data_IF_315052405852
#
_entry.id   IF_315052405852
#
_cell.length_a   1.000
_cell.length_b   1.000
_cell.length_c   1.000
_cell.angle_alpha   90.00
_cell.angle_beta   90.00
_cell.angle_gamma   90.00
#
_symmetry.space_group_name_H-M   'P 1'
#
loop_
_entity.id
_entity.type
_entity.pdbx_description
1 polymer ?
#
# COMPACT_ATOMS: atom_id res chain seq x y z
N UNK A 1 -8.31 -9.44 23.87
CA UNK A 1 -8.86 -8.52 23.03
C UNK A 1 -8.87 -8.74 22.00
N UNK A 2 -6.51 -8.25 21.87
CA UNK A 2 -6.33 -8.46 20.86
C UNK A 2 -5.74 -9.66 19.64
N UNK A 3 -6.19 -11.00 20.40
CA UNK A 3 -5.62 -12.08 19.89
C UNK A 3 -7.04 -12.69 19.23
N UNK A 4 -7.90 -12.25 19.44
CA UNK A 4 -9.55 -13.11 19.01
C UNK A 4 -9.87 -11.79 18.19
N UNK A 5 -9.56 -11.25 17.85
CA UNK A 5 -9.69 -10.01 16.69
C UNK A 5 -8.89 -10.30 15.65
N UNK A 6 -7.52 -10.53 16.11
CA UNK A 6 -6.58 -11.11 15.41
C UNK A 6 -6.84 -12.44 14.10
N UNK A 7 -7.79 -13.54 15.28
CA UNK A 7 -7.54 -14.84 14.89
C UNK A 7 -8.91 -14.09 13.71
N UNK A 8 -10.00 -13.49 14.73
CA UNK A 8 -11.08 -13.13 13.23
C UNK A 8 -10.66 -12.78 11.76
N UNK A 9 -10.18 -11.98 12.23
CA UNK A 9 -9.79 -10.75 11.07
C UNK A 9 -9.02 -12.44 10.04
N UNK A 10 -7.95 -12.91 10.80
CA UNK A 10 -6.87 -14.18 9.76
C UNK A 10 -8.37 -15.33 9.42
N UNK A 11 -9.04 -15.38 9.92
CA UNK A 11 -10.28 -16.39 9.63
C UNK A 11 -10.64 -15.86 8.27
N UNK A 12 -11.36 -14.41 8.52
CA UNK A 12 -12.32 -13.66 7.20
C UNK A 12 -11.54 -13.78 6.12
N UNK A 13 -10.41 -12.83 6.47
CA UNK A 13 -9.27 -13.28 5.31
C UNK A 13 -9.33 -14.16 4.28
N UNK A 14 -9.44 -15.48 4.93
CA UNK A 14 -9.24 -17.01 4.59
C UNK A 14 -10.43 -17.38 3.80
N UNK A 15 -11.39 -17.05 4.54
CA UNK A 15 -12.85 -17.52 3.98
C UNK A 15 -13.23 -16.16 2.99
N UNK A 16 -12.46 -15.42 2.84
CA UNK A 16 -12.92 -14.46 1.33
C UNK A 16 -11.57 -15.11 0.73
N UNK A 17 -10.41 -15.49 0.69
CA UNK A 17 -9.68 -15.71 -0.21
C UNK A 17 -9.93 -16.82 -1.16
N UNK A 18 -9.34 -17.35 -2.19
CA UNK A 18 -9.46 -18.60 -2.89
C UNK A 18 -9.39 -17.91 -4.44
N UNK A 19 -9.99 -17.37 -5.62
CA UNK A 19 -9.74 -17.32 -6.71
C UNK A 19 -10.36 -15.62 -6.30
N UNK A 20 -10.35 -14.78 -5.06
CA UNK A 20 -10.75 -13.32 -5.34
C UNK A 20 -9.44 -13.12 -4.40
N UNK A 21 -9.62 -11.46 -4.23
CA UNK A 21 -9.32 -10.74 -2.85
C UNK A 21 -10.73 -10.72 -2.14
N UNK A 22 -10.18 -10.16 -0.94
CA UNK A 22 -11.39 -9.27 0.22
C UNK A 22 -12.14 -8.74 -0.59
N UNK A 23 -13.25 -8.00 -0.37
CA UNK A 23 -14.23 -6.80 -0.81
C UNK A 23 -14.69 -6.41 0.22
N UNK A 24 -15.33 -5.22 -0.21
CA UNK A 24 -15.18 -4.56 1.04
C UNK A 24 -16.72 -4.92 2.24
N UNK A 25 -17.46 -5.58 1.89
CA UNK A 25 -18.80 -6.18 2.37
C UNK A 25 -18.96 -7.47 2.38
N UNK A 26 -17.39 -7.85 2.99
CA UNK A 26 -17.05 -9.52 2.30
C UNK A 26 -18.17 -10.50 1.55
N UNK A 27 -17.85 -11.88 2.14
CA UNK A 27 -18.66 -12.86 1.07
C UNK A 27 -20.23 -13.06 1.90
N UNK A 28 -20.38 -12.42 2.67
CA UNK A 28 -22.29 -12.31 3.12
C UNK A 28 -22.44 -11.80 3.22
N UNK A 29 -23.31 -10.68 2.04
CA UNK A 29 -24.06 -9.58 2.74
C UNK A 29 -25.29 -10.02 3.00
N UNK A 30 -25.45 -8.64 3.76
CA UNK A 30 -27.21 -8.73 4.76
C UNK A 30 -27.85 -7.82 3.96
N UNK A 31 -27.81 -6.77 2.53
CA UNK A 31 -28.80 -6.62 2.38
C UNK A 31 -28.91 -6.04 0.82
N UNK A 32 -30.02 -6.01 -0.05
CA UNK A 32 -30.32 -6.09 -1.57
C UNK A 32 -29.61 -4.35 -2.25
N UNK A 33 -29.58 -3.66 -1.16
CA UNK A 33 -28.80 -2.28 -1.34
C UNK A 33 -27.91 -1.83 -0.39
N UNK A 34 -26.59 -2.61 -1.02
CA UNK A 34 -25.46 -2.49 -0.17
C UNK A 34 -25.06 -0.65 -1.13
N UNK A 35 -24.54 0.07 0.78
CA UNK A 35 -23.41 1.22 -0.02
C UNK A 35 -22.59 0.70 -0.59
N UNK A 36 -21.85 1.62 -1.73
CA UNK A 36 -20.67 1.33 -2.61
C UNK A 36 -21.32 -0.16 -3.40
N UNK A 37 -22.93 -0.35 -3.30
CA UNK A 37 -22.91 -1.54 -4.33
C UNK A 37 -21.69 -2.79 -3.74
N UNK A 38 -21.45 -3.01 -2.73
CA UNK A 38 -20.32 -4.26 -2.69
C UNK A 38 -19.33 -4.52 -3.34
N UNK A 39 -18.66 -3.40 -4.40
CA UNK A 39 -18.01 -3.37 -5.13
C UNK A 39 -16.54 -3.98 -3.90
N UNK A 40 -15.78 -4.43 -4.84
CA UNK A 40 -14.04 -4.15 -4.78
C UNK A 40 -13.03 -2.80 -5.07
N UNK A 41 -13.28 -1.89 -3.81
CA UNK A 41 -12.98 -1.13 -3.71
C UNK A 41 -11.19 -0.40 -3.65
N UNK A 42 -10.80 -0.30 -4.33
CA UNK A 42 -9.14 -0.18 -4.72
C UNK A 42 -8.43 0.29 -4.05
N UNK A 43 -9.18 2.31 -3.70
CA UNK A 43 -8.29 2.80 -2.86
C UNK A 43 -9.08 3.45 -1.67
N UNK A 44 -8.63 3.07 -0.21
CA UNK A 44 -7.57 2.34 -0.35
C UNK A 44 -8.04 0.47 0.46
N UNK A 45 -9.32 0.23 0.32
CA UNK A 45 -9.84 -0.93 0.79
C UNK A 45 -9.34 -1.92 0.60
N UNK A 46 -9.06 -2.70 -0.44
CA UNK A 46 -8.06 -3.92 -0.65
C UNK A 46 -7.30 -3.66 0.17
N UNK A 47 -6.68 -2.47 -0.44
CA UNK A 47 -5.02 -2.79 -0.04
C UNK A 47 -4.86 -2.90 1.44
N UNK A 48 -5.90 -2.30 2.26
CA UNK A 48 -5.92 -2.39 3.84
C UNK A 48 -6.48 -3.42 4.12
N UNK A 49 -6.95 -4.47 3.48
CA UNK A 49 -7.69 -5.74 3.74
C UNK A 49 -6.53 -6.51 3.67
N UNK A 50 -6.00 -6.58 2.54
CA UNK A 50 -4.80 -7.61 2.36
C UNK A 50 -3.24 -7.34 2.99
N UNK A 51 -3.53 -6.04 4.29
CA UNK A 51 -1.85 -5.27 4.67
C UNK A 51 -1.48 -6.59 5.44
N UNK A 52 -1.84 -7.83 5.90
CA UNK A 52 -1.33 -8.75 6.74
C UNK A 52 -1.56 -10.20 5.99
N UNK A 53 -1.68 -10.22 4.77
CA UNK A 53 -1.86 -11.84 4.25
C UNK A 53 -0.34 -12.40 4.12
N UNK A 54 0.79 -11.50 4.01
CA UNK A 54 1.94 -12.09 3.63
C UNK A 54 2.40 -12.35 5.03
N UNK A 55 2.59 -11.35 5.98
CA UNK A 55 3.25 -11.62 7.08
C UNK A 55 2.40 -12.54 8.29
N UNK A 56 1.44 -13.23 7.71
CA UNK A 56 0.49 -13.80 8.83
C UNK A 56 0.78 -14.93 7.74
N UNK A 57 1.98 -15.62 6.90
CA UNK A 57 1.53 -16.67 6.00
C UNK A 57 0.27 -17.31 5.25
N UNK A 58 -0.65 -16.46 4.70
CA UNK A 58 -1.40 -16.87 4.45
C UNK A 58 -1.42 -16.95 3.00
N UNK A 59 -0.44 -17.96 2.43
CA UNK A 59 -0.13 -18.06 1.23
C UNK A 59 -1.25 -18.21 -0.15
N UNK A 60 -2.22 -18.98 0.08
CA UNK A 60 -3.65 -19.31 -0.45
C UNK A 60 -4.35 -17.97 -0.45
N UNK A 61 -3.95 -16.82 0.27
CA UNK A 61 -5.14 -15.52 0.27
C UNK A 61 -4.14 -14.57 -0.52
N UNK A 62 -3.01 -15.30 -0.85
CA UNK A 62 -1.82 -14.09 -1.43
C UNK A 62 -2.08 -14.30 -3.15
N UNK A 63 -2.19 -15.80 -3.45
CA UNK A 63 -2.43 -16.68 -4.59
C UNK A 63 -4.12 -16.34 -5.20
N UNK A 64 -5.07 -15.99 -4.45
CA UNK A 64 -6.59 -15.41 -4.30
C UNK A 64 -6.46 -14.14 -4.66
N UNK A 65 -5.40 -13.24 -4.10
CA UNK A 65 -5.25 -11.80 -4.58
C UNK A 65 -4.69 -11.38 -5.81
N UNK A 66 -3.64 -12.85 -6.15
CA UNK A 66 -2.99 -12.33 -7.42
C UNK A 66 -4.12 -12.72 -9.02
N UNK A 67 -4.97 -13.77 -8.34
CA UNK A 67 -6.15 -14.42 -9.53
C UNK A 67 -7.07 -13.11 -9.52
N UNK A 68 -7.26 -12.31 -8.57
CA UNK A 68 -7.62 -11.80 -8.99
C UNK A 68 -7.66 -10.24 -9.57
N UNK A 69 -6.12 -9.78 -9.78
CA UNK A 69 -5.59 -8.61 -10.36
C UNK A 69 -5.19 -9.37 -11.82
N UNK A 70 -4.91 -10.74 -11.81
CA UNK A 70 -4.62 -11.31 -13.03
C UNK A 70 -6.19 -10.99 -14.40
N UNK A 71 -6.95 -11.35 -13.44
CA UNK A 71 -8.37 -11.56 -14.12
C UNK A 71 -8.64 -10.11 -14.62
N UNK A 72 -8.24 -8.68 -13.80
CA UNK A 72 -8.58 -7.74 -14.70
C UNK A 72 -7.56 -6.77 -15.51
N UNK A 73 -6.19 -7.05 -15.72
CA UNK A 73 -5.01 -6.58 -16.32
C UNK A 73 -5.56 -6.10 -17.85
N UNK A 74 -6.38 -7.04 -18.57
CA UNK A 74 -6.95 -6.63 -19.64
C UNK A 74 -7.47 -5.35 -19.97
N UNK A 75 -8.72 -4.91 -18.73
CA UNK A 75 -9.16 -3.89 -18.77
C UNK A 75 -8.49 -2.76 -18.13
N UNK A 76 -7.83 -3.20 -17.25
CA UNK A 76 -6.89 -1.74 -17.03
C UNK A 76 -6.04 -1.45 -18.23
N UNK A 77 -5.26 -2.48 -18.93
CA UNK A 77 -4.38 -1.77 -20.43
C UNK A 77 -5.84 -1.07 -21.05
N UNK A 78 -7.00 -1.79 -21.28
CA UNK A 78 -7.72 -0.70 -21.83
C UNK A 78 -8.24 0.78 -21.26
N UNK A 79 -7.95 0.64 -20.25
CA UNK A 79 -8.33 2.01 -19.38
C UNK A 79 -7.37 3.16 -19.76
N UNK A 80 -6.25 2.34 -19.53
CA UNK A 80 -4.99 3.29 -20.15
C UNK A 80 -4.90 3.97 -21.36
N UNK A 81 -5.22 2.87 -22.20
CA UNK A 81 -5.39 3.15 -23.84
C UNK A 81 -6.55 4.64 -23.59
N UNK A 82 -7.89 4.60 -23.26
CA UNK A 82 -9.04 4.98 -23.14
C UNK A 82 -8.69 6.68 -22.86
N UNK A 83 -8.07 6.78 -21.33
CA UNK A 83 -7.65 7.92 -20.64
C UNK A 83 -6.75 8.58 -21.17
N UNK A 84 -5.59 7.88 -21.03
CA UNK A 84 -4.17 8.54 -22.16
C UNK A 84 -3.87 8.18 -23.33
N UNK A 85 -4.55 7.50 -24.00
CA UNK A 85 -3.76 7.22 -25.15
C UNK A 85 -2.70 6.20 -25.23
N UNK A 86 -2.16 5.46 -24.08
CA UNK A 86 -0.87 4.50 -23.45
C UNK A 86 -0.84 3.55 -23.75
N UNK A 87 -0.18 3.27 -24.68
CA UNK A 87 0.29 2.09 -25.15
C UNK A 87 1.17 0.70 -23.90
N UNK A 88 1.10 -0.34 -24.17
CA UNK A 88 1.38 -1.44 -22.61
C UNK A 88 1.34 -0.53 -21.60
N UNK A 89 0.65 0.05 -20.94
CA UNK A 89 0.30 0.73 -20.10
C UNK A 89 -1.22 -0.20 -19.36
N UNK A 90 -1.11 0.16 -17.85
CA UNK A 90 -2.65 -0.10 -16.82
C UNK A 90 -2.90 1.05 -16.13
N UNK A 91 -4.29 1.53 -16.20
CA UNK A 91 -4.66 2.50 -15.19
C UNK A 91 -5.88 1.33 -14.15
N UNK A 92 -5.65 1.58 -13.36
CA UNK A 92 -6.78 0.54 -12.58
C UNK A 92 -8.42 1.62 -12.10
N UNK A 93 -9.77 1.44 -12.27
CA UNK A 93 -10.18 1.98 -11.56
C UNK A 93 -10.50 1.99 -9.67
N UNK A 94 -11.07 2.68 -9.31
CA UNK A 94 -11.32 2.77 -8.17
C UNK A 94 -12.14 1.46 -7.71
N UNK A 95 -13.07 1.18 -8.14
CA UNK A 95 -14.37 0.00 -8.00
C UNK A 95 -14.41 -0.63 -9.24
N UNK A 96 -14.11 -2.04 -8.75
CA UNK A 96 -14.42 -2.93 -9.64
C UNK A 96 -15.49 -4.30 -8.79
N UNK A 97 -16.25 -5.08 -9.84
CA UNK A 97 -17.24 -6.25 -9.69
C UNK A 97 -16.27 -7.31 -9.63
N UNK A 98 -15.06 -6.91 -9.66
CA UNK A 98 -14.08 -8.72 -9.38
C UNK A 98 -13.58 -9.36 -10.85
N UNK A 99 -14.77 -8.76 -11.45
CA UNK A 99 -14.20 -9.90 -13.09
C UNK A 99 -13.97 -8.78 -14.33
N UNK A 100 -15.05 -7.89 -14.05
CA UNK A 100 -14.65 -6.75 -15.09
C UNK A 100 -14.19 -5.41 -14.38
N UNK A 101 -13.08 -4.72 -15.14
CA UNK A 101 -12.48 -3.59 -14.18
C UNK A 101 -12.26 -2.61 -15.01
N UNK A 102 -13.08 -2.44 -16.02
CA UNK A 102 -13.77 -0.96 -16.98
C UNK A 102 -13.93 0.09 -16.61
N UNK A 103 -13.03 1.41 -16.45
CA UNK A 103 -13.55 2.23 -15.90
C UNK A 103 -14.83 3.04 -16.71
N UNK A 104 -15.91 3.05 -16.00
CA UNK A 104 -17.36 3.65 -16.57
C UNK A 104 -17.77 5.24 -15.94
N UNK A 105 -17.28 5.31 -14.62
CA UNK A 105 -17.62 6.69 -14.10
C UNK A 105 -16.36 7.63 -14.21
N UNK A 106 -16.90 8.38 -14.70
CA UNK A 106 -16.16 10.45 -14.85
C UNK A 106 -16.40 11.24 -13.79
N UNK A 107 -16.19 11.57 -13.06
CA UNK A 107 -16.44 12.86 -12.08
C UNK A 107 -15.85 13.96 -11.68
N UNK A 108 -16.35 14.96 -11.71
CA UNK A 108 -14.99 16.16 -11.32
C UNK A 108 -14.75 16.41 -9.78
N UNK A 109 -15.62 15.99 -9.31
CA UNK A 109 -15.93 16.16 -7.53
C UNK A 109 -14.66 14.66 -7.21
N UNK A 110 -14.98 13.45 -7.43
CA UNK A 110 -14.39 12.22 -7.71
C UNK A 110 -13.83 11.42 -8.94
N UNK A 111 -12.81 12.50 -9.47
CA UNK A 111 -12.02 11.96 -10.88
C UNK A 111 -11.34 10.47 -10.51
N UNK A 112 -11.84 9.73 -10.28
CA UNK A 112 -11.21 8.39 -10.08
C UNK A 112 -10.04 8.02 -11.38
N UNK A 113 -10.93 8.35 -12.75
CA UNK A 113 -9.89 7.90 -13.54
C UNK A 113 -8.56 8.21 -13.51
N UNK A 114 -8.11 9.50 -12.96
CA UNK A 114 -7.01 10.17 -12.81
C UNK A 114 -6.12 9.82 -11.29
N UNK A 115 -6.22 8.49 -10.48
CA UNK A 115 -5.93 8.04 -10.14
C UNK A 115 -4.63 7.20 -10.09
N UNK A 116 -3.86 7.49 -10.53
CA UNK A 116 -2.55 7.16 -11.60
C UNK A 116 -1.57 5.98 -10.29
N UNK A 117 -1.32 6.31 -9.07
CA UNK A 117 -1.08 5.57 -8.28
C UNK A 117 -1.42 3.58 -8.15
N UNK A 118 -3.09 3.90 -8.38
CA UNK A 118 -3.64 2.81 -8.31
C UNK A 118 -2.67 1.19 -8.98
N UNK A 119 -2.00 1.24 -9.51
CA UNK A 119 -1.39 -0.36 -10.21
C UNK A 119 -0.40 -0.37 -9.47
N UNK A 120 0.17 0.78 -9.39
CA UNK A 120 1.80 0.53 -8.18
C UNK A 120 1.36 0.12 -6.70
N UNK A 121 0.09 0.26 -6.29
CA UNK A 121 -0.39 0.09 -4.71
C UNK A 121 -1.07 -0.94 -4.90
N UNK A 122 -1.44 -1.42 -6.15
CA UNK A 122 -2.01 -2.87 -6.21
C UNK A 122 -0.54 -4.15 -6.38
N UNK A 123 0.05 -3.81 -6.55
CA UNK A 123 1.28 -4.66 -6.93
C UNK A 123 2.79 -4.47 -5.87
N UNK A 124 2.32 -4.11 -4.94
CA UNK A 124 2.61 -3.86 -3.51
C UNK A 124 3.29 -5.26 -2.96
N UNK A 125 1.22 -6.03 -2.41
CA UNK A 125 1.25 -7.04 -2.13
C UNK A 125 2.19 -8.10 -2.85
N UNK A 126 2.26 -8.21 -3.98
CA UNK A 126 2.58 -8.86 -5.17
C UNK A 126 4.30 -9.50 -5.26
N UNK A 127 4.58 -7.54 -4.84
CA UNK A 127 6.29 -7.34 -4.48
C UNK A 127 6.50 -8.31 -3.17
N UNK A 128 5.60 -7.82 -1.97
CA UNK A 128 6.20 -8.47 -0.93
C UNK A 128 6.05 -10.15 -0.62
N UNK A 129 4.78 -10.50 -1.46
CA UNK A 129 4.50 -12.07 -1.70
C UNK A 129 5.80 -12.86 -1.81
N UNK A 130 6.52 -12.06 -2.80
CA UNK A 130 7.98 -12.73 -4.30
C UNK A 130 9.20 -12.55 -2.31
N UNK A 131 9.07 -11.28 -1.88
CA UNK A 131 10.05 -11.02 -0.64
C UNK A 131 10.14 -12.02 0.44
N UNK A 132 8.79 -12.61 0.82
CA UNK A 132 8.57 -13.42 1.98
C UNK A 132 8.63 -14.49 1.75
N UNK A 133 8.29 -15.41 0.63
CA UNK A 133 8.47 -16.73 0.34
C UNK A 133 9.55 -17.17 -1.10
N UNK A 134 9.88 -16.03 -1.78
CA UNK A 134 10.63 -16.23 -2.97
C UNK A 134 10.17 -16.57 -3.75
N UNK A 135 11.29 -17.42 -5.05
CA UNK A 135 10.36 -17.96 -6.05
C UNK A 135 9.14 -19.12 -5.75
N UNK A 136 7.97 -18.76 -6.16
CA UNK A 136 6.74 -19.28 -5.99
C UNK A 136 5.87 -19.78 -7.08
N UNK A 137 5.49 -20.86 -7.44
CA UNK A 137 4.76 -21.12 -8.46
C UNK A 137 3.29 -21.48 -7.62
N UNK A 138 1.89 -20.92 -8.13
CA UNK A 138 0.51 -21.26 -7.78
C UNK A 138 -0.04 -21.71 -8.87
N UNK A 139 -1.23 -22.59 -8.43
CA UNK A 139 -2.51 -23.37 -9.44
C UNK A 139 -3.49 -22.79 -8.85
N UNK A 140 -4.16 -22.75 -10.08
CA UNK A 140 -5.98 -22.25 -10.30
C UNK A 140 -6.46 -23.76 -11.37
N UNK A 141 -8.08 -23.71 -10.62
CA UNK A 141 -8.60 -24.65 -11.50
C UNK A 141 -10.00 -23.45 -12.04
N UNK A 142 -9.46 -22.39 -11.78
CA UNK A 142 -10.88 -21.01 -12.85
C UNK A 142 -10.70 -21.19 -13.82
N UNK A 143 -11.72 -21.50 -14.78
CA UNK A 143 -11.52 -21.84 -16.38
C UNK A 143 -11.77 -20.41 -17.21
N UNK A 144 -11.86 -19.10 -16.27
CA UNK A 144 -11.75 -18.43 -17.47
C UNK A 144 -10.41 -17.81 -17.02
N UNK A 145 -9.22 -17.39 -15.58
CA UNK A 145 -8.28 -17.82 -15.91
C UNK A 145 -7.42 -18.66 -17.33
N UNK A 146 -7.66 -19.67 -17.13
CA UNK A 146 -7.06 -20.95 -17.56
C UNK A 146 -7.20 -20.71 -19.15
N UNK A 147 -8.35 -20.37 -19.37
CA UNK A 147 -8.69 -19.49 -20.78
C UNK A 147 -8.27 -18.60 -21.45
N UNK A 148 -7.89 -17.42 -20.26
CA UNK A 148 -7.31 -16.48 -20.45
C UNK A 148 -5.94 -16.64 -20.78
N UNK A 149 -5.01 -17.22 -20.17
CA UNK A 149 -3.96 -17.02 -20.19
C UNK A 149 -3.07 -18.43 -20.64
N UNK A 150 -4.32 -19.69 -21.06
CA UNK A 150 -3.63 -20.74 -21.84
C UNK A 150 -2.92 -22.03 -20.75
N UNK A 151 -3.00 -21.67 -19.54
CA UNK A 151 -2.54 -22.34 -18.27
C UNK A 151 -2.87 -22.55 -17.23
N UNK A 152 -2.64 -22.96 -16.35
CA UNK A 152 -3.30 -23.72 -15.01
C UNK A 152 -2.21 -23.11 -13.74
N UNK A 153 -0.61 -22.97 -14.41
CA UNK A 153 0.26 -22.95 -13.55
C UNK A 153 0.92 -21.89 -13.61
N UNK A 154 1.28 -20.93 -12.92
CA UNK A 154 1.67 -19.44 -13.06
C UNK A 154 3.47 -18.99 -11.49
N UNK A 155 4.28 -19.10 -12.59
CA UNK A 155 5.29 -18.42 -11.40
C UNK A 155 4.97 -17.07 -11.13
N UNK A 156 5.31 -17.19 -9.61
CA UNK A 156 4.56 -15.76 -9.54
C UNK A 156 5.61 -14.71 -10.10
N UNK A 157 6.98 -14.67 -10.37
CA UNK A 157 7.53 -13.43 -10.65
C UNK A 157 7.52 -13.08 -12.08
N UNK A 158 7.66 -14.45 -13.07
CA UNK A 158 7.66 -14.47 -14.46
C UNK A 158 6.04 -14.34 -15.07
N UNK A 159 5.45 -14.52 -14.55
CA UNK A 159 3.68 -14.40 -15.16
C UNK A 159 3.57 -13.78 -14.60
N UNK A 160 3.48 -13.16 -13.23
CA UNK A 160 2.50 -12.23 -12.83
C UNK A 160 3.38 -11.10 -12.02
N UNK A 161 4.57 -11.17 -11.71
CA UNK A 161 4.74 -9.43 -11.32
C UNK A 161 5.82 -8.80 -11.76
N UNK A 162 6.37 -9.52 -12.70
CA UNK A 162 7.28 -9.18 -14.23
C UNK A 162 6.27 -8.81 -15.32
N UNK A 163 5.51 -8.93 -15.48
CA UNK A 163 4.57 -8.23 -16.99
C UNK A 163 3.42 -7.14 -15.79
N UNK A 164 3.41 -7.78 -14.95
CA UNK A 164 2.95 -6.30 -14.33
C UNK A 164 3.33 -4.92 -14.20
N UNK A 165 4.16 -4.67 -13.64
CA UNK A 165 5.48 -4.17 -13.12
C UNK A 165 6.29 -3.49 -14.41
N UNK A 166 6.55 -4.08 -15.70
CA UNK A 166 6.73 -3.40 -16.75
C UNK A 166 5.53 -2.54 -17.43
N UNK A 167 4.18 -3.03 -17.27
CA UNK A 167 3.35 -2.15 -17.54
C UNK A 167 3.09 -0.95 -16.97
N UNK A 168 3.08 -1.42 -15.42
CA UNK A 168 3.09 -0.11 -14.74
C UNK A 168 4.30 0.61 -14.51
N UNK A 169 5.41 0.60 -15.14
CA UNK A 169 6.05 1.12 -15.16
C UNK A 169 5.82 1.97 -16.57
N UNK A 170 5.70 1.19 -17.99
CA UNK A 170 5.28 2.05 -19.19
C UNK A 170 4.04 3.33 -18.57
N UNK A 171 3.57 2.97 -17.79
CA UNK A 171 2.66 4.21 -17.55
C UNK A 171 3.22 5.30 -16.67
N UNK A 172 4.44 4.73 -16.07
CA UNK A 172 4.97 6.35 -15.58
C UNK A 172 5.84 6.59 -16.71
N UNK A 173 6.32 5.75 -17.62
CA UNK A 173 7.42 6.57 -18.71
C UNK A 173 6.73 6.99 -19.49
N UNK A 174 5.26 6.91 -19.90
CA UNK A 174 4.20 7.97 -20.89
C UNK A 174 3.67 8.93 -20.02
N UNK A 175 3.55 9.03 -19.09
CA UNK A 175 2.64 10.03 -18.25
C UNK A 175 3.51 11.16 -18.19
N UNK A 176 5.09 11.14 -18.05
CA UNK A 176 6.13 11.96 -18.38
C UNK A 176 6.11 12.82 -19.13
N UNK A 177 5.50 13.86 -19.51
CA UNK A 177 5.44 15.41 -20.56
C UNK A 177 6.29 16.07 -20.99
N UNK A 178 7.22 16.09 -21.06
CA UNK A 178 8.17 17.51 -21.12
C UNK A 178 8.03 18.80 -21.23
N UNK A 179 6.36 18.73 -22.23
CA UNK A 179 5.73 20.18 -22.38
C UNK A 179 4.97 20.85 -21.05
N UNK A 180 5.19 19.98 -19.90
CA UNK A 180 4.35 20.19 -18.71
C UNK A 180 5.17 20.15 -17.74
N UNK A 181 5.98 20.65 -17.42
CA UNK A 181 7.23 20.68 -15.87
C UNK A 181 6.94 21.81 -15.14
N UNK A 182 7.59 21.64 -14.02
CA UNK A 182 8.17 22.62 -13.11
C UNK A 182 9.66 23.11 -13.50
N UNK A 183 9.51 24.62 -13.17
CA UNK A 183 10.82 24.97 -13.84
C UNK A 183 11.63 25.09 -12.05
N UNK A 184 12.95 25.36 -12.15
CA UNK A 184 14.03 25.87 -11.07
C UNK A 184 13.13 25.76 -10.01
N UNK A 185 12.81 26.97 -9.62
CA UNK A 185 11.64 27.54 -8.50
C UNK A 185 10.76 26.86 -8.24
N UNK A 186 10.20 25.92 -8.70
CA UNK A 186 9.00 25.13 -8.45
C UNK A 186 7.99 25.37 -9.70
N UNK A 187 7.97 26.55 -10.17
CA UNK A 187 6.57 26.92 -11.06
C UNK A 187 6.21 26.38 -11.57
N UNK A 188 4.69 25.59 -12.01
CA UNK A 188 4.39 25.10 -13.21
C UNK A 188 4.97 26.06 -14.51
N UNK A 189 4.40 24.89 -15.27
CA UNK A 189 5.29 25.56 -16.85
C UNK A 189 4.75 24.65 -17.68
N UNK A 190 4.28 25.63 -18.92
CA UNK A 190 4.08 24.75 -20.03
C UNK A 190 4.65 25.55 -21.36
N UNK A 191 5.28 24.55 -21.75
CA UNK A 191 5.77 24.85 -23.27
C UNK A 191 5.86 24.01 -24.53
N UNK A 192 4.84 24.50 -25.20
CA UNK A 192 4.69 23.73 -26.84
C UNK A 192 6.09 23.66 -27.56
N UNK A 193 6.15 21.86 -27.36
CA UNK A 193 6.98 21.69 -28.41
C UNK A 193 8.42 20.86 -27.82
N UNK A 194 8.36 21.69 -26.26
CA UNK A 194 9.53 20.98 -25.71
C UNK A 194 9.93 19.79 -25.59
N UNK A 195 10.80 18.91 -26.26
CA UNK A 195 11.47 18.08 -26.32
C UNK A 195 12.02 16.72 -24.59
N UNK A 196 12.51 17.89 -24.12
CA UNK A 196 12.97 17.27 -23.00
C UNK A 196 13.59 18.44 -22.28
N UNK A 197 13.41 17.55 -20.85
CA UNK A 197 13.23 18.49 -19.47
C UNK A 197 15.47 18.99 -19.26
N UNK A 198 15.46 20.00 -18.40
CA UNK A 198 16.76 20.25 -18.03
C UNK A 198 17.39 19.58 -16.61
N UNK A 199 18.44 19.70 -16.34
CA UNK A 199 18.70 19.23 -15.21
C UNK A 199 18.18 19.48 -14.07
N UNK A 200 17.28 20.70 -13.56
CA UNK A 200 16.64 20.77 -12.46
C UNK A 200 15.19 21.68 -12.99
N UNK A 201 14.56 20.88 -13.98
CA UNK A 201 13.32 20.71 -14.17
C UNK A 201 12.82 19.38 -13.70
N UNK A 202 11.33 19.22 -13.73
CA UNK A 202 10.57 18.02 -13.03
C UNK A 202 9.28 18.43 -13.91
N UNK A 203 9.27 16.89 -14.34
CA UNK A 203 8.09 16.57 -14.92
C UNK A 203 6.71 16.68 -13.96
N UNK A 204 5.51 17.23 -14.44
CA UNK A 204 4.27 17.96 -14.26
C UNK A 204 3.62 16.21 -14.11
N UNK A 205 3.33 15.83 -13.06
CA UNK A 205 2.09 14.82 -13.29
C UNK A 205 1.02 15.16 -13.10
N UNK A 206 -0.05 15.18 -14.46
CA UNK A 206 -0.62 16.21 -14.64
C UNK A 206 -1.84 15.04 -16.24
N UNK A 207 -3.04 15.15 -15.97
CA UNK A 207 -4.09 15.04 -14.60
C UNK A 207 -3.34 14.26 -13.18
N UNK A 208 -3.58 14.44 -12.24
CA UNK A 208 -3.47 13.93 -10.99
C UNK A 208 -4.79 13.81 -9.97
N UNK A 209 -5.02 13.09 -9.12
CA UNK A 209 -5.95 13.00 -7.85
C UNK A 209 -5.53 12.23 -6.48
N UNK A 210 -5.75 13.14 -5.26
CA UNK A 210 -5.28 12.43 -4.41
C UNK A 210 -6.75 11.75 -3.52
N UNK A 211 -6.72 10.45 -3.44
CA UNK A 211 -8.44 9.91 -3.15
C UNK A 211 -8.23 10.16 -1.69
N UNK A 212 -9.67 11.01 -1.26
CA UNK A 212 -10.53 11.48 -2.36
C UNK A 212 -10.55 13.04 -2.08
N UNK A 213 -9.81 13.41 -1.70
CA UNK A 213 -9.25 15.12 -1.44
C UNK A 213 -9.64 15.88 -2.31
N UNK A 214 -9.42 16.94 -2.26
CA UNK A 214 -9.67 18.20 -2.76
C UNK A 214 -8.42 19.62 -2.35
N UNK A 215 -7.35 20.37 -3.05
CA UNK A 215 -7.14 21.71 -2.43
C UNK A 215 -7.84 22.21 -2.04
N UNK A 216 -7.49 23.10 -0.67
CA UNK A 216 -8.18 24.05 -0.07
C UNK A 216 -8.93 25.28 -1.19
N UNK A 217 -9.90 26.13 -1.14
CA UNK A 217 -10.79 26.51 -1.96
C UNK A 217 -10.29 26.43 -3.35
N UNK A 218 -10.33 24.99 -3.67
CA UNK A 218 -10.60 24.66 -4.85
C UNK A 218 -11.92 23.85 -5.25
N UNK A 219 -12.35 24.17 -6.51
CA UNK A 219 -13.82 23.22 -7.02
C UNK A 219 -13.72 22.07 -7.18
N UNK A 220 -12.41 21.95 -7.97
CA UNK A 220 -12.06 20.44 -8.55
C UNK A 220 -10.99 19.33 -7.99
N UNK A 221 -10.90 18.07 -7.61
CA UNK A 221 -10.48 17.41 -6.96
C UNK A 221 -9.37 16.71 -7.95
N UNK A 222 -9.17 17.20 -9.57
CA UNK A 222 -7.97 17.02 -10.66
C UNK A 222 -6.98 18.38 -10.05
N UNK A 223 -6.03 17.85 -9.97
CA UNK A 223 -4.88 18.49 -9.27
C UNK A 223 -3.37 18.11 -10.17
N UNK A 224 -2.61 18.39 -10.07
CA UNK A 224 -1.21 18.19 -10.30
C UNK A 224 -0.24 17.77 -9.02
N UNK A 225 0.29 16.56 -9.81
CA UNK A 225 1.32 15.96 -8.58
C UNK A 225 1.31 16.23 -6.82
N UNK A 226 0.08 14.70 -6.93
CA UNK A 226 -0.26 14.37 -5.63
C UNK A 226 0.88 13.57 -5.23
N UNK A 227 0.79 13.87 -4.06
CA UNK A 227 2.11 12.98 -3.48
C UNK A 227 1.99 11.82 -3.14
N UNK A 228 1.37 11.26 -3.43
CA UNK A 228 0.81 9.64 -3.83
C UNK A 228 1.22 9.38 -5.17
N UNK A 229 0.95 9.79 -6.26
CA UNK A 229 1.34 10.09 -7.20
C UNK A 229 2.98 9.10 -7.48
N UNK A 230 3.79 10.47 -6.40
CA UNK A 230 5.02 10.71 -6.95
C UNK A 230 6.09 9.74 -5.80
N UNK A 231 5.38 9.13 -4.74
CA UNK A 231 5.25 8.15 -4.48
C UNK A 231 5.30 6.76 -4.93
N UNK A 232 4.27 6.53 -5.74
CA UNK A 232 3.79 5.28 -6.38
C UNK A 232 4.80 5.10 -7.39
N UNK A 233 4.88 6.43 -8.45
CA UNK A 233 6.17 6.25 -9.28
C UNK A 233 7.28 6.08 -9.00
N UNK A 234 7.97 6.65 -8.07
CA UNK A 234 9.75 5.94 -7.20
C UNK A 234 9.51 4.82 -6.96
N UNK A 235 8.32 3.81 -6.43
CA UNK A 235 8.55 2.71 -5.87
C UNK A 235 8.42 1.89 -7.32
N UNK A 236 7.42 2.21 -8.24
CA UNK A 236 7.60 1.72 -9.45
C UNK A 236 8.91 1.40 -10.32
N UNK A 237 9.97 2.48 -10.40
CA UNK A 237 10.71 2.49 -10.72
C UNK A 237 11.97 1.86 -10.20
N UNK A 238 12.15 2.39 -8.79
CA UNK A 238 13.12 1.28 -7.95
C UNK A 238 12.80 0.02 -8.16
N UNK A 239 11.75 -0.49 -8.42
CA UNK A 239 11.27 -2.10 -8.46
C UNK A 239 11.47 -2.66 -9.86
N UNK A 240 11.42 -1.74 -10.75
CA UNK A 240 12.07 -1.98 -11.92
C UNK A 240 13.30 -1.94 -11.92
N UNK A 241 14.48 -0.92 -11.95
CA UNK A 241 15.36 -1.37 -11.91
C UNK A 241 16.10 -2.51 -11.02
N UNK A 242 15.63 -2.53 -9.71
CA UNK A 242 15.92 -4.08 -9.35
C UNK A 242 15.62 -4.95 -10.13
N UNK A 243 14.72 -5.01 -10.41
CA UNK A 243 13.75 -6.57 -11.67
C UNK A 243 15.07 -6.78 -12.64
N UNK A 244 15.43 -5.26 -13.20
CA UNK A 244 16.54 -5.91 -14.58
C UNK A 244 17.82 -5.74 -13.53
N UNK A 245 17.98 -5.43 -12.89
CA UNK A 245 19.65 -5.59 -12.34
C UNK A 245 19.97 -7.18 -11.99
N UNK A 246 18.80 -8.07 -11.49
CA UNK A 246 18.18 -9.12 -11.24
C UNK A 246 18.78 -10.29 -13.02
N UNK A 247 17.81 -9.27 -13.53
CA UNK A 247 17.92 -10.08 -14.90
C UNK A 247 19.66 -9.88 -16.17
N UNK A 248 20.14 -8.99 -15.27
CA UNK A 248 21.52 -8.81 -15.52
C UNK A 248 23.03 -9.75 -15.20
N UNK A 249 22.49 -10.08 -14.28
CA UNK A 249 23.21 -11.20 -13.68
C UNK A 249 23.05 -12.63 -14.33
N UNK A 250 22.13 -12.86 -15.46
CA UNK A 250 21.61 -13.81 -15.91
C UNK A 250 22.19 -13.59 -17.58
N UNK A 251 21.57 -12.61 -18.48
CA UNK A 251 21.74 -12.73 -19.60
C UNK A 251 21.73 -11.05 -20.12
N UNK A 252 22.39 -11.37 -20.75
CA UNK A 252 22.41 -9.51 -22.00
C UNK A 252 22.71 -8.18 -21.33
N UNK A 253 23.58 -8.07 -20.71
CA UNK A 253 24.38 -6.93 -19.83
C UNK A 253 24.36 -5.28 -20.73
N UNK A 254 24.29 -5.49 -22.12
CA UNK A 254 24.40 -4.14 -22.23
C UNK A 254 22.93 -3.40 -22.35
N UNK A 255 21.69 -3.83 -22.78
CA UNK A 255 20.48 -3.34 -22.87
C UNK A 255 20.11 -3.61 -21.63
N UNK A 256 20.17 -3.93 -21.23
CA UNK A 256 19.92 -3.80 -19.32
C UNK A 256 20.48 -2.65 -18.25
N UNK A 257 21.52 -2.76 -19.06
CA UNK A 257 22.62 -1.29 -18.47
C UNK A 257 21.98 0.35 -19.29
N UNK A 258 21.56 0.10 -20.40
CA UNK A 258 20.47 0.90 -21.17
C UNK A 258 19.03 1.41 -20.21
N UNK A 259 18.43 -0.01 -20.12
CA UNK A 259 16.96 0.17 -19.20
C UNK A 259 16.75 0.68 -18.07
N UNK A 260 18.00 0.71 -17.34
CA UNK A 260 18.46 1.25 -15.93
C UNK A 260 18.87 2.70 -15.80
N UNK A 261 19.66 2.56 -17.11
CA UNK A 261 19.95 4.31 -17.43
C UNK A 261 18.76 4.94 -17.63
N UNK A 262 18.22 4.73 -18.53
CA UNK A 262 17.21 5.49 -18.70
C UNK A 262 15.92 5.64 -17.68
N UNK A 263 15.60 4.14 -16.73
CA UNK A 263 15.07 4.24 -16.01
C UNK A 263 15.55 5.42 -14.18
N UNK A 264 16.71 5.37 -14.48
CA UNK A 264 17.01 6.42 -13.19
C UNK A 264 17.05 8.19 -13.79
N UNK A 265 17.08 7.89 -14.93
CA UNK A 265 16.80 9.64 -15.39
C UNK A 265 15.24 10.22 -15.48
N UNK A 266 14.26 8.67 -15.60
CA UNK A 266 13.12 9.11 -15.11
C UNK A 266 13.17 9.51 -13.92
N UNK A 267 13.44 8.72 -13.05
CA UNK A 267 13.62 8.52 -11.06
C UNK A 267 13.73 9.76 -11.29
N UNK A 268 15.05 10.94 -11.70
CA UNK A 268 15.68 12.13 -11.44
C UNK A 268 14.39 13.12 -12.01
N UNK A 269 13.80 12.83 -12.95
CA UNK A 269 13.21 13.74 -13.83
C UNK A 269 11.65 13.79 -12.58
N UNK A 270 11.09 13.09 -12.13
CA UNK A 270 10.08 12.76 -11.32
C UNK A 270 10.02 13.75 -10.06
N UNK A 271 8.70 14.69 -10.18
CA UNK A 271 8.35 16.05 -8.88
C UNK A 271 9.32 15.67 -7.30
N UNK A 272 9.89 16.51 -6.68
CA UNK A 272 9.79 16.21 -5.80
C UNK A 272 8.73 16.48 -4.54
N UNK A 273 8.80 16.01 -3.25
CA UNK A 273 7.86 16.35 -2.57
C UNK A 273 8.57 17.40 -1.59
N UNK A 274 6.89 18.46 -1.40
CA UNK A 274 7.04 19.80 -0.77
C UNK A 274 6.38 19.53 0.37
N UNK A 275 6.55 20.46 1.44
CA UNK A 275 6.41 20.90 2.46
C UNK A 275 5.80 21.69 2.54
N UNK A 276 4.83 22.35 3.54
CA UNK A 276 4.29 23.17 4.30
C UNK A 276 5.06 23.77 5.21
N UNK A 277 4.57 25.01 5.67
CA UNK A 277 5.12 25.73 6.79
C UNK A 277 5.23 25.23 7.84
N UNK A 278 4.45 24.06 8.40
CA UNK A 278 5.02 23.40 9.53
C UNK A 278 5.54 22.26 9.55
N UNK A 279 5.88 22.18 8.24
CA UNK A 279 7.57 21.04 7.71
C UNK A 279 6.56 19.46 7.64
N UNK A 280 5.00 19.47 7.07
CA UNK A 280 4.45 18.60 6.84
C UNK A 280 4.85 18.36 5.57
N UNK A 281 4.65 17.26 5.13
CA UNK A 281 4.22 16.97 3.27
C UNK A 281 3.10 17.12 3.01
N UNK A 282 3.25 17.89 2.29
CA UNK A 282 1.77 18.15 1.31
C UNK A 282 1.20 16.77 0.50
N UNK A 283 0.01 17.27 0.37
CA UNK A 283 -0.44 16.11 -0.24
C UNK A 283 -0.39 16.87 -1.53
N UNK A 284 -0.18 17.55 -2.36
CA UNK A 284 0.11 18.25 -3.20
C UNK A 284 1.16 19.13 -3.47
N UNK A 285 2.03 18.47 -4.34
CA UNK A 285 3.59 19.17 -4.36
C UNK A 285 3.81 20.05 -5.24
N UNK A 286 2.80 21.15 -4.83
CA UNK A 286 2.65 22.58 -5.96
C UNK A 286 2.26 23.51 -4.86
N UNK A 287 3.07 24.75 -5.33
CA UNK A 287 3.49 26.04 -4.66
C UNK A 287 1.67 27.07 -4.45
N UNK A 288 0.92 26.09 -5.36
CA UNK A 288 -0.45 27.07 -5.47
C UNK A 288 -1.49 26.03 -4.92
N UNK A 289 -1.54 25.24 -4.45
CA UNK A 289 -2.32 24.33 -3.70
C UNK A 289 -2.46 24.16 -2.02
N UNK A 290 -3.20 25.15 -1.45
CA UNK A 290 -3.64 24.75 0.02
C UNK A 290 -4.08 23.59 0.25
N UNK A 291 -3.25 22.70 1.75
CA UNK A 291 -3.47 21.91 2.38
C UNK A 291 -4.96 21.97 2.43
N UNK A 292 -6.06 20.52 2.44
CA UNK A 292 -7.51 20.23 3.03
C UNK A 292 -7.17 19.43 4.38
N UNK A 293 -6.55 19.51 5.28
CA UNK A 293 -6.64 18.59 6.48
C UNK A 293 -7.54 18.59 7.19
N UNK A 294 -8.83 19.05 6.99
CA UNK A 294 -10.59 18.60 7.54
C UNK A 294 -10.87 17.32 6.40
N UNK A 295 -10.00 16.01 6.29
CA UNK A 295 -10.36 15.16 5.99
C UNK A 295 -10.22 13.64 6.08
N UNK A 296 -10.96 12.77 6.52
CA UNK A 296 -10.35 11.24 6.43
C UNK A 296 -8.93 10.79 5.93
N UNK A 297 -9.28 10.50 4.68
CA UNK A 297 -8.09 10.35 3.85
C UNK A 297 -6.58 11.00 4.22
N UNK A 298 -5.90 10.03 3.58
CA UNK A 298 -4.56 10.46 4.01
C UNK A 298 -3.34 9.72 3.02
N UNK A 299 -4.33 9.99 1.60
CA UNK A 299 -3.07 9.15 0.24
C UNK A 299 -1.99 9.89 0.74
N UNK A 300 -1.45 10.86 0.64
CA UNK A 300 -0.08 11.62 0.87
C UNK A 300 0.83 11.10 1.66
N UNK A 301 0.48 9.96 2.49
CA UNK A 301 1.51 9.11 3.63
C UNK A 301 1.82 8.14 3.07
N UNK A 302 1.23 7.93 2.08
CA UNK A 302 1.86 6.43 1.18
C UNK A 302 3.39 6.42 1.29
N UNK A 303 4.32 7.17 0.73
CA UNK A 303 5.73 7.10 1.57
C UNK A 303 6.40 6.17 2.81
N UNK A 304 4.90 6.73 3.67
CA UNK A 304 4.77 5.88 4.91
C UNK A 304 4.50 4.23 4.66
N UNK A 305 3.05 4.47 4.14
CA UNK A 305 2.28 2.80 4.34
C UNK A 305 1.85 3.22 2.87
N UNK A 306 1.69 2.16 1.96
CA UNK A 306 2.50 0.87 2.41
C UNK A 306 4.13 1.08 1.74
N UNK A 307 4.52 2.02 1.46
CA UNK A 307 5.97 2.54 0.59
C UNK A 307 6.65 2.12 1.90
N UNK A 308 7.92 2.25 1.50
CA UNK A 308 9.26 2.16 2.75
C UNK A 308 10.12 3.00 3.08
N UNK A 309 9.64 3.85 2.03
CA UNK A 309 10.15 5.56 1.84
C UNK A 309 10.85 5.89 2.96
N UNK A 310 10.04 6.08 3.72
CA UNK A 310 10.67 6.76 5.54
C UNK A 310 11.38 6.13 6.45
N UNK A 311 11.28 4.11 5.76
CA UNK A 311 12.81 4.26 6.56
C UNK A 311 14.02 4.53 6.04
N UNK A 312 14.27 4.94 5.04
CA UNK A 312 15.41 4.99 4.42
C UNK A 312 15.62 7.04 4.57
N UNK A 313 14.78 7.75 4.69
CA UNK A 313 14.42 9.04 4.81
C UNK A 313 13.65 9.77 5.68
N UNK A 314 14.64 10.19 7.14
CA UNK A 314 14.38 10.85 8.53
C UNK A 314 13.42 11.95 8.18
N UNK A 315 13.93 12.78 7.08
CA UNK A 315 13.28 14.17 7.28
C UNK A 315 11.67 13.82 6.39
N UNK A 316 11.56 12.78 5.67
CA UNK A 316 10.44 12.38 4.96
C UNK A 316 9.43 11.89 6.08
N UNK A 317 9.92 10.99 7.05
CA UNK A 317 9.77 10.20 7.87
C UNK A 317 8.75 11.10 9.27
N UNK A 318 9.73 12.45 9.64
CA UNK A 318 9.28 13.51 10.47
C UNK A 318 8.33 14.07 9.80
N UNK A 319 7.94 14.44 8.40
CA UNK A 319 6.78 15.78 7.46
C UNK A 319 5.70 14.23 7.54
N UNK A 320 5.81 12.59 7.42
CA UNK A 320 4.55 12.47 7.31
C UNK A 320 4.26 12.59 9.13
N UNK A 321 4.42 11.95 9.64
CA UNK A 321 4.60 12.24 11.47
C UNK A 321 3.63 13.76 11.70
N UNK A 322 4.40 15.04 10.87
CA UNK A 322 3.59 16.03 10.90
C UNK A 322 2.70 16.12 10.05
N UNK A 323 2.19 15.33 9.02
CA UNK A 323 1.03 15.57 8.62
C UNK A 323 -0.21 14.52 9.33
N UNK A 324 0.01 13.54 9.90
CA UNK A 324 -1.08 13.01 10.38
C UNK A 324 -1.46 14.21 11.93
N UNK A 325 -0.42 14.40 12.41
CA UNK A 325 -0.87 15.57 13.51
C UNK A 325 -1.82 16.80 12.51
N UNK A 326 -1.41 17.59 12.04
CA UNK A 326 -2.40 18.58 11.12
C UNK A 326 -3.75 18.12 10.81
N UNK A 327 -3.74 16.38 10.39
CA UNK A 327 -4.71 16.12 10.14
C UNK A 327 -6.15 15.71 11.42
N UNK A 328 -5.47 15.07 12.23
CA UNK A 328 -5.97 15.04 13.16
C UNK A 328 -6.46 16.65 14.21
N UNK A 329 -5.43 17.32 14.06
CA UNK A 329 -6.06 18.54 14.53
C UNK A 329 -7.72 19.65 13.66
N UNK A 330 -7.71 19.16 12.46
CA UNK A 330 -8.12 19.54 11.69
C UNK A 330 -9.21 18.89 11.48
N UNK A 331 -8.96 17.93 11.15
CA UNK A 331 -10.45 16.53 10.89
C UNK A 331 -11.49 16.23 12.27
N UNK A 332 -11.12 16.48 13.13
CA UNK A 332 -11.45 16.78 14.87
C UNK A 332 -13.45 17.09 14.39
N UNK A 333 -14.13 16.24 14.42
CA UNK A 333 -15.63 15.86 14.68
C UNK A 333 -16.09 16.41 12.96
N UNK A 334 -15.27 17.06 11.97
CA UNK A 334 -15.88 17.11 10.81
C UNK A 334 -16.23 16.00 9.72
N UNK A 335 -15.27 15.13 9.18
CA UNK A 335 -15.32 13.80 8.64
C UNK A 335 -14.85 12.65 9.31
N UNK A 336 -15.94 12.32 9.99
CA UNK A 336 -15.22 11.29 11.34
C UNK A 336 -15.73 9.82 10.58
N UNK A 337 -15.92 9.77 9.52
CA UNK A 337 -15.67 7.62 8.84
C UNK A 337 -14.94 7.10 9.44
N UNK A 338 -15.44 6.59 10.22
CA UNK A 338 -14.27 6.02 11.46
C UNK A 338 -13.28 4.99 10.90
N UNK A 339 -14.08 3.52 10.69
CA UNK A 339 -13.33 2.98 11.10
C UNK A 339 -11.74 3.05 10.06
N UNK A 340 -12.39 2.50 8.68
CA UNK A 340 -11.39 2.79 7.56
C UNK A 340 -10.28 4.12 7.51
N UNK A 341 -10.19 4.78 7.83
CA UNK A 341 -9.65 5.75 8.29
C UNK A 341 -9.03 5.42 9.53
N UNK A 342 -9.23 4.86 10.29
CA UNK A 342 -8.58 4.68 11.83
C UNK A 342 -7.59 3.63 11.65
N UNK A 343 -7.68 2.55 10.58
CA UNK A 343 -6.81 1.25 10.18
C UNK A 343 -5.69 1.87 9.77
N UNK A 344 -6.06 2.82 8.23
CA UNK A 344 -5.01 3.16 7.70
C UNK A 344 -3.98 4.17 8.22
N UNK A 345 -4.41 5.31 9.08
CA UNK A 345 -3.83 5.72 9.59
C UNK A 345 -2.82 4.99 10.54
N UNK A 346 -3.30 3.52 11.63
CA UNK A 346 -2.34 2.74 12.38
C UNK A 346 -1.77 2.01 11.63
N UNK A 347 -1.89 2.03 10.33
CA UNK A 347 -0.86 1.07 9.58
C UNK A 347 0.44 1.79 9.06
N UNK A 348 0.01 3.38 8.67
CA UNK A 348 1.13 4.44 8.93
C UNK A 348 1.97 4.82 10.31
N UNK A 349 1.25 5.04 11.67
CA UNK A 349 2.06 4.99 12.37
C UNK A 349 2.43 3.73 12.52
N UNK A 350 1.98 2.54 12.45
CA UNK A 350 3.41 1.33 12.77
C UNK A 350 4.27 1.40 12.00
N UNK A 351 4.16 1.93 11.01
CA UNK A 351 5.41 1.77 9.65
C UNK A 351 6.47 3.27 10.24
N UNK A 352 5.91 4.27 10.84
CA UNK A 352 6.49 5.49 11.31
C UNK A 352 6.97 5.08 12.69
N UNK A 353 6.51 3.71 13.47
CA UNK A 353 6.96 3.85 14.91
C UNK A 353 6.67 3.95 16.06
N UNK A 354 5.07 4.74 15.74
CA UNK A 354 4.77 5.21 16.48
C UNK A 354 3.88 4.59 17.64
N UNK A 355 4.48 3.86 19.13
CA UNK A 355 3.60 2.92 19.70
C UNK A 355 2.64 3.24 20.26
N UNK A 356 2.44 5.11 20.69
CA UNK A 356 1.67 5.32 21.76
C UNK A 356 0.36 5.81 20.56
N UNK A 357 0.61 6.30 19.21
CA UNK A 357 -0.64 6.19 18.28
C UNK A 357 -1.57 4.96 18.08
N UNK A 358 -0.48 4.03 17.84
CA UNK A 358 -1.11 2.44 17.86
C UNK A 358 -1.98 2.16 18.48
N UNK A 359 -1.26 1.99 19.34
CA UNK A 359 -2.00 1.45 20.59
C UNK A 359 -3.51 2.85 21.19
N UNK A 360 -3.27 3.87 20.91
CA UNK A 360 -4.88 4.61 20.91
C UNK A 360 -5.68 4.22 20.22
N UNK A 361 -5.30 4.24 18.73
CA UNK A 361 -6.40 3.40 17.92
C UNK A 361 -6.62 2.34 18.27
N UNK A 362 -5.73 1.38 18.34
CA UNK A 362 -6.30 -0.10 18.88
C UNK A 362 -7.05 -0.56 20.04
N UNK A 363 -6.99 0.81 20.70
CA UNK A 363 -8.01 1.24 21.93
C UNK A 363 -9.56 1.71 21.91
N UNK A 364 -9.12 2.70 20.71
CA UNK A 364 -10.39 2.93 20.22
C UNK A 364 -11.36 2.07 19.39
N UNK A 365 -10.36 1.61 18.50
CA UNK A 365 -11.43 0.08 17.82
C UNK A 365 -11.63 -0.87 18.62
N UNK A 366 -11.06 -1.14 19.84
CA UNK A 366 -11.77 -1.98 20.91
C UNK A 366 -12.89 -1.55 21.41
N UNK A 367 -13.34 -0.41 22.26
CA UNK A 367 -13.78 0.36 23.39
C UNK A 367 -15.19 0.97 22.11
N UNK A 368 -15.06 1.09 20.84
CA UNK A 368 -15.74 1.62 19.57
C UNK A 368 -16.97 0.33 19.95
N UNK A 369 -18.03 0.74 19.14
CA UNK A 369 -19.25 -0.03 18.58
C UNK A 369 -19.33 -0.58 17.67
N UNK A 370 -17.76 -0.95 16.82
CA UNK A 370 -17.95 -1.12 15.50
C UNK A 370 -18.02 -2.84 15.69
N UNK A 371 -17.29 -3.64 16.09
CA UNK A 371 -17.31 -5.09 16.08
C UNK A 371 -18.76 -5.86 16.26
N UNK A 372 -19.28 -6.69 15.55
CA UNK A 372 -20.55 -7.56 15.73
C UNK A 372 -20.14 -8.68 16.16
N UNK A 373 -20.62 -9.76 16.80
CA UNK A 373 -20.55 -10.37 17.63
C UNK A 373 -20.71 -11.92 16.10
N UNK A 374 -20.90 -11.53 15.04
CA UNK A 374 -21.11 -12.18 13.91
C UNK A 374 -19.75 -12.11 13.14
N UNK A 375 -18.05 -12.05 13.90
CA UNK A 375 -17.10 -11.64 13.12
C UNK A 375 -16.96 -10.47 12.04
N UNK A 376 -17.66 -9.24 12.25
CA UNK A 376 -17.93 -8.58 11.30
C UNK A 376 -17.50 -6.99 11.92
N UNK A 377 -17.62 -6.04 10.75
CA UNK A 377 -17.37 -4.92 11.27
C UNK A 377 -18.06 -3.71 10.82
N UNK A 378 -18.10 -2.51 11.26
CA UNK A 378 -18.82 -1.44 10.74
C UNK A 378 -18.22 -0.83 10.41
N UNK A 379 -18.53 0.11 9.31
CA UNK A 379 -17.44 1.34 8.76
C UNK A 379 -17.85 2.26 9.67
N UNK A 380 -18.68 2.48 10.16
CA UNK A 380 -19.34 3.71 10.86
C UNK A 380 -19.48 3.52 12.63
N UNK A 381 -19.49 4.45 13.80
CA UNK A 381 -19.79 4.39 14.89
C UNK A 381 -20.66 4.02 15.65
N UNK A 382 -21.61 4.99 14.50
CA UNK A 382 -23.21 5.14 15.04
C UNK A 382 -23.75 3.99 14.11
N UNK A 383 -24.40 2.96 14.71
CA UNK A 383 -25.07 1.91 14.62
C UNK A 383 -26.59 2.05 13.60
N UNK A 384 -27.03 3.38 13.99
CA UNK A 384 -27.92 3.70 13.14
C UNK A 384 -27.68 4.12 11.15
N UNK A 385 -26.26 4.22 11.50
CA UNK A 385 -26.14 4.58 10.02
C UNK A 385 -24.81 3.26 9.72
N UNK A 386 -25.30 2.08 10.01
CA UNK A 386 -24.38 0.86 9.65
C UNK A 386 -24.08 1.06 8.84
N UNK A 387 -22.98 0.51 8.28
CA UNK A 387 -22.74 0.09 6.99
C UNK A 387 -21.32 -1.11 6.75
N UNK A 388 -21.93 -2.28 7.04
CA UNK A 388 -21.35 -3.35 7.06
C UNK A 388 -19.86 -3.52 5.98
N UNK A 389 -18.21 -3.64 6.81
CA UNK A 389 -17.38 -3.31 6.03
C UNK A 389 -16.53 -4.63 6.79
N UNK A 390 -15.34 -4.80 5.72
CA UNK A 390 -14.12 -5.71 6.38
C UNK A 390 -12.91 -5.16 6.58
N UNK A 391 -13.24 -3.71 6.65
CA UNK A 391 -11.86 -3.05 6.58
C UNK A 391 -10.88 -3.13 7.61
N UNK A 392 -11.94 -3.14 9.03
CA UNK A 392 -11.23 -2.90 10.47
C UNK A 392 -11.01 -4.25 10.38
N UNK A 393 -11.63 -5.35 10.58
CA UNK A 393 -11.38 -6.99 10.95
C UNK A 393 -10.38 -7.49 9.99
N UNK A 394 -10.00 -7.00 9.07
CA UNK A 394 -8.94 -7.57 8.22
C UNK A 394 -7.51 -6.81 8.00
N UNK A 395 -7.65 -5.39 8.05
CA UNK A 395 -6.75 -4.28 8.52
C UNK A 395 -5.97 -4.26 9.89
N UNK A 396 -6.98 -4.66 11.01
CA UNK A 396 -6.20 -5.10 12.02
C UNK A 396 -5.35 -6.28 11.75
N UNK A 397 -5.38 -7.04 11.52
CA UNK A 397 -4.10 -8.24 11.51
C UNK A 397 -3.19 -7.25 10.99
N UNK A 398 -3.03 -6.34 9.97
CA UNK A 398 -2.00 -5.90 9.62
C UNK A 398 -1.22 -4.58 10.27
N UNK A 399 -2.29 -4.05 10.80
CA UNK A 399 -1.86 -3.32 11.99
C UNK A 399 -0.89 -4.16 13.25
N UNK A 400 -1.75 -5.46 13.63
CA UNK A 400 -0.97 -5.82 14.59
C UNK A 400 0.48 -6.62 14.12
N UNK A 401 0.65 -7.15 13.09
CA UNK A 401 1.76 -7.62 12.37
C UNK A 401 3.25 -6.63 12.50
N UNK A 402 2.62 -5.78 11.65
CA UNK A 402 3.72 -4.16 11.54
C UNK A 402 4.03 -3.36 12.99
N UNK A 403 3.51 -3.48 13.75
CA UNK A 403 3.77 -3.11 15.02
C UNK A 403 4.21 -3.95 15.80
N UNK A 404 4.68 -5.25 15.60
CA UNK A 404 5.00 -6.79 16.52
C UNK A 404 6.60 -6.49 15.60
N UNK A 405 6.70 -6.58 14.05
CA UNK A 405 7.67 -7.14 12.87
C UNK A 405 7.59 -5.81 12.31
N UNK A 406 8.75 -4.84 12.22
CA UNK A 406 9.20 -4.42 10.60
C UNK A 406 9.97 -5.44 10.17
N UNK A 407 10.02 -5.54 8.62
CA UNK A 407 11.35 -6.23 7.78
C UNK A 407 11.47 -5.12 6.95
N UNK A 408 12.34 -5.17 6.23
CA UNK A 408 12.79 -4.88 5.03
C UNK A 408 13.88 -5.85 4.23
N UNK A 409 14.81 -5.44 3.21
CA UNK A 409 15.61 -7.23 2.44
C UNK A 409 16.93 -7.30 3.82
N UNK A 410 17.38 -6.37 4.81
CA UNK A 410 18.62 -6.02 5.48
C UNK A 410 18.04 -6.48 6.41
N UNK A 411 17.06 -5.67 7.01
CA UNK A 411 16.36 -5.75 8.71
C UNK A 411 15.19 -6.61 9.09
N UNK A 412 15.14 -6.59 10.04
CA UNK A 412 13.97 -7.16 11.03
C UNK A 412 13.88 -6.58 12.26
N UNK A 413 13.31 -5.83 12.58
CA UNK A 413 12.91 -4.85 13.73
C UNK A 413 11.50 -5.71 14.61
N UNK A 414 11.64 -6.14 15.38
CA UNK A 414 10.97 -6.16 16.48
C UNK A 414 10.42 -5.17 17.56
N UNK A 415 9.70 -5.62 17.65
CA UNK A 415 8.46 -4.45 18.57
C UNK A 415 8.59 -2.71 18.34
N UNK A 416 8.54 -2.67 16.72
CA UNK A 416 8.63 -1.46 16.45
C UNK A 416 7.58 -0.11 17.09
N UNK A 417 6.62 -0.61 17.31
CA UNK A 417 5.79 -0.20 17.45
C UNK A 417 4.69 -0.71 18.58
N UNK A 418 5.08 -1.49 19.12
CA UNK A 418 4.64 -2.00 20.38
C UNK A 418 4.65 -0.55 21.55
N UNK A 419 3.26 -1.15 22.23
CA UNK A 419 3.14 0.32 23.41
C UNK A 419 3.14 -0.96 24.94
N UNK A 420 4.13 -0.38 25.87
CA UNK A 420 3.91 -1.55 26.92
C UNK A 420 2.81 -1.19 28.00
N UNK A 421 1.72 -0.40 27.56
CA UNK A 421 0.78 -0.45 27.85
C UNK A 421 -0.46 -1.69 27.38
N UNK A 422 0.19 -2.42 26.68
CA UNK A 422 -0.81 -3.68 26.01
C UNK A 422 0.09 -4.81 26.99
N UNK A 423 0.83 -4.53 27.80
CA UNK A 423 1.08 -5.68 28.50
C UNK A 423 2.60 -6.75 27.68
N UNK A 424 2.86 -7.89 28.44
CA UNK A 424 3.90 -9.02 28.22
C UNK A 424 2.76 -9.47 26.94
N UNK A 425 3.73 -10.25 25.93
CA UNK A 425 2.85 -11.31 24.97
C UNK A 425 3.51 -11.94 24.08
N UNK A 426 2.76 -12.99 23.20
CA UNK A 426 4.01 -13.80 22.14
C UNK A 426 2.83 -14.17 20.70
N UNK A 427 3.49 -13.87 19.76
CA UNK A 427 3.47 -14.22 18.46
C UNK A 427 3.94 -15.67 17.75
N UNK A 428 3.78 -16.32 17.06
CA UNK A 428 4.22 -17.78 16.37
C UNK A 428 4.31 -17.14 15.01
N UNK A 429 5.07 -17.47 14.20
CA UNK A 429 4.73 -17.93 13.00
C UNK A 429 4.57 -16.60 11.97
N UNK A 430 5.10 -15.30 12.31
CA UNK A 430 5.27 -14.05 11.36
C UNK A 430 6.07 -14.14 10.02
N UNK A 431 5.99 -13.85 9.10
CA UNK A 431 6.64 -13.92 8.16
C UNK A 431 7.25 -12.55 7.53
N UNK A 432 8.41 -12.46 7.43
CA UNK A 432 9.46 -11.45 7.20
C UNK A 432 9.47 -11.09 5.61
N UNK A 433 9.84 -9.68 5.30
CA UNK A 433 10.25 -9.47 3.83
C UNK A 433 11.57 -10.04 3.45
N UNK A 434 12.36 -10.70 4.39
CA UNK A 434 13.30 -11.01 4.09
C UNK A 434 13.37 -12.32 4.01
N UNK A 435 12.62 -13.01 3.70
CA UNK A 435 11.51 -14.57 3.38
C UNK A 435 12.59 -15.25 4.74
N UNK A 436 12.53 -14.48 6.38
CA UNK A 436 12.25 -15.52 7.73
C UNK A 436 11.55 -15.60 8.10
N UNK A 437 10.74 -16.49 8.73
CA UNK A 437 9.92 -17.12 9.35
C UNK A 437 10.40 -16.56 10.81
N UNK A 438 9.85 -16.14 11.76
CA UNK A 438 9.75 -15.52 13.44
C UNK A 438 9.29 -17.10 13.87
N UNK A 439 9.32 -18.16 14.10
CA UNK A 439 8.67 -19.48 14.71
C UNK A 439 8.21 -19.00 15.84
N UNK A 440 8.81 -18.11 17.41
CA UNK A 440 7.80 -17.85 17.96
C UNK A 440 8.49 -16.10 18.29
N UNK A 441 7.77 -15.05 18.74
CA UNK A 441 8.14 -13.80 19.47
C UNK A 441 7.83 -13.57 20.74
N UNK A 442 8.05 -13.78 22.03
CA UNK A 442 8.07 -13.51 22.90
C UNK A 442 8.38 -11.93 23.87
N UNK A 443 7.48 -11.81 24.56
CA UNK A 443 8.01 -10.08 24.97
C UNK A 443 7.34 -10.02 26.81
N UNK A 444 8.64 -9.78 27.36
CA UNK A 444 8.44 -9.40 28.85
C UNK A 444 8.37 -7.71 29.44
N UNK A 445 7.45 -7.23 29.23
CA UNK A 445 7.53 -5.70 29.60
C UNK A 445 8.27 -5.10 30.90
N UNK A 446 8.09 -6.33 31.99
CA UNK A 446 8.58 -6.01 33.18
C UNK A 446 10.05 -6.25 33.30
N UNK A 447 10.91 -7.26 32.35
CA UNK A 447 12.27 -7.23 32.25
C UNK A 447 12.57 -6.66 31.33
N UNK A 448 11.76 -5.82 30.32
CA UNK A 448 12.75 -5.15 28.88
C UNK A 448 13.46 -6.64 28.10
N UNK A 449 12.71 -7.68 28.33
CA UNK A 449 13.35 -8.63 27.32
C UNK A 449 12.33 -9.37 26.26
N UNK A 450 13.31 -9.51 25.18
CA UNK A 450 12.38 -10.05 24.17
C UNK A 450 13.12 -11.38 23.68
N UNK A 451 12.35 -12.68 23.58
CA UNK A 451 12.46 -14.05 23.15
C UNK A 451 12.33 -13.97 21.95
N UNK A 452 13.10 -14.59 21.02
CA UNK A 452 13.04 -14.53 19.61
C UNK A 452 13.67 -15.82 19.07
N UNK A 453 12.73 -16.62 18.43
CA UNK A 453 13.28 -18.22 17.52
C UNK A 453 12.87 -18.18 16.11
N UNK A 454 14.09 -17.97 15.50
CA UNK A 454 14.33 -18.56 14.30
C UNK A 454 15.23 -18.73 13.38
N UNK A 455 15.30 -18.84 12.08
CA UNK A 455 16.33 -19.83 11.81
C UNK A 455 18.03 -18.84 12.02
N UNK A 456 18.25 -18.72 12.77
CA UNK A 456 19.80 -17.33 12.43
C UNK A 456 20.65 -17.81 11.64
N UNK A 457 20.85 -19.85 10.88
CA UNK A 457 21.56 -19.60 9.66
C UNK A 457 21.78 -18.66 8.82
N UNK A 458 20.31 -18.35 8.70
CA UNK A 458 19.69 -17.67 7.53
C UNK A 458 19.32 -15.55 7.46
N UNK A 459 20.51 -15.30 8.94
CA UNK A 459 20.16 -13.44 9.24
C UNK A 459 21.76 -13.61 8.57
N UNK A 460 22.48 -13.85 7.64
CA UNK A 460 23.44 -13.48 7.09
C UNK A 460 23.39 -12.39 6.39
N UNK A 461 23.76 -11.55 6.71
CA UNK A 461 23.30 -10.05 6.40
C UNK A 461 22.36 -9.01 6.10
N UNK A 462 21.87 -9.60 7.93
CA UNK A 462 20.07 -9.21 8.56
C UNK A 462 20.49 -8.76 9.42
N UNK A 463 20.35 -7.71 9.53
CA UNK A 463 20.15 -6.61 10.77
C UNK A 463 18.81 -7.10 11.79
N UNK A 464 19.09 -8.15 13.04
CA UNK A 464 18.06 -8.39 13.66
C UNK A 464 17.77 -7.21 15.22
N UNK A 465 16.84 -6.29 14.86
CA UNK A 465 17.52 -5.36 16.45
C UNK A 465 15.91 -5.44 16.39
N UNK A 466 15.47 -4.52 18.10
CA UNK A 466 14.79 -4.24 19.21
C UNK A 466 15.54 -3.22 19.52
N UNK A 467 14.76 -1.61 19.94
CA UNK A 467 14.87 -0.26 20.18
C UNK A 467 15.13 -0.62 21.73
N UNK A 468 14.07 -0.96 21.97
CA UNK A 468 13.36 -1.01 23.76
C UNK A 468 13.29 -2.27 24.93
N UNK A 469 13.70 -3.56 23.84
CA UNK A 469 14.09 -4.44 24.62
C UNK A 469 15.40 -5.07 24.01
N UNK A 470 16.20 -5.94 25.41
CA UNK A 470 16.93 -6.65 25.22
C UNK A 470 16.58 -8.13 24.39
N UNK A 471 16.82 -8.70 23.27
CA UNK A 471 16.93 -9.96 22.55
C UNK A 471 17.66 -10.41 23.34
N UNK A 472 17.21 -12.03 23.57
CA UNK A 472 17.36 -13.03 23.95
C UNK A 472 17.25 -13.93 22.71
N UNK A 473 18.02 -14.74 21.65
CA UNK A 473 17.71 -15.99 20.99
C UNK A 473 17.73 -17.06 21.79
N UNK A 474 16.50 -17.51 21.39
CA UNK A 474 16.33 -18.91 21.48
C UNK A 474 16.16 -20.11 20.23
N UNK A 475 16.57 -21.03 21.05
CA UNK A 475 16.89 -22.26 19.82
C UNK A 475 15.61 -22.28 18.73
N UNK A 476 15.97 -22.62 17.81
CA UNK A 476 15.31 -23.09 16.63
C UNK A 476 14.57 -24.34 16.63
N UNK A 477 13.16 -24.66 17.00
CA UNK A 477 12.90 -26.13 17.02
C UNK A 477 12.52 -26.41 15.38
N UNK A 478 13.53 -27.48 15.55
CA UNK A 478 13.13 -28.00 13.74
C UNK A 478 12.06 -29.00 13.97
#
# INVERSE_FOLDING_TARGET
>A
ASDVYKRQGLYGMQACAGTTAPRLSGLWVGEWNLLWRSAYTMDANVNIQVSGINSSGLYEAGAGYMWFILRQIPDWVNNAAMVYGMKDAVLIPVNTDGHRAMMVEYDINYPFQYWNAGAGWMLIPIYEFLQTYGDAVITTDDVVLIKMYGKDTFDVRKDVYEPLLKKTYNFWKQIGNPEYYTDTDGNARYEKGKCSLNESEHYLIIPSFSPENKPFGYHSAITANAAMDISAAKDVINMYIEMINKEMAEENRTASMQAVSEAEALLRMLPDFMYDESGAVKEWSMKEYGENNAHRHISHLYPAWPALQTQHDSKLASACRQAIINRNHENKGKDDTASHGWIHKALVEARLKNADAVYDTLNLLVHSDIFYTTLFTDHNTDRSKGVYCTDTAFGLVGIINEMLVYSDEHTIELLPAWSDKLGSGMVKGLRTRCGITIDELKWDVDKKKVYVSLDWGKTEGINVVCRNYEIEKIGHER
#
